data_IF_717623618332
#
_entry.id   IF_717623618332
#
_cell.length_a   1.000
_cell.length_b   1.000
_cell.length_c   1.000
_cell.angle_alpha   90.00
_cell.angle_beta   90.00
_cell.angle_gamma   90.00
#
_symmetry.space_group_name_H-M   'P 1'
#
loop_
_entity.id
_entity.type
_entity.pdbx_description
1 polymer ?
#
# COMPACT_ATOMS: atom_id res chain seq x y z
N UNK A 1 2.40 -8.62 22.77
CA UNK A 1 3.54 -9.68 22.60
C UNK A 1 4.02 -10.37 21.42
N UNK A 2 4.37 -9.40 20.26
CA UNK A 2 4.55 -10.22 18.93
C UNK A 2 5.18 -11.34 18.88
N UNK A 3 4.79 -12.53 19.05
CA UNK A 3 5.78 -14.09 18.78
C UNK A 3 6.37 -13.76 17.70
N UNK A 4 7.37 -14.32 17.88
CA UNK A 4 8.12 -14.37 16.39
C UNK A 4 7.90 -15.78 15.68
N UNK A 5 6.70 -15.71 15.25
CA UNK A 5 6.20 -16.49 14.43
C UNK A 5 6.58 -16.29 13.34
N UNK A 6 7.26 -17.21 12.77
CA UNK A 6 7.13 -17.20 10.65
C UNK A 6 6.24 -17.68 10.25
N UNK A 7 5.71 -16.79 9.80
CA UNK A 7 4.02 -16.49 9.35
C UNK A 7 4.45 -17.19 7.69
N UNK A 8 3.59 -18.05 7.33
CA UNK A 8 3.11 -18.13 5.55
C UNK A 8 2.14 -16.88 4.92
N UNK A 9 2.98 -16.27 4.20
CA UNK A 9 2.12 -15.76 2.75
C UNK A 9 0.51 -15.98 2.63
N UNK A 10 -0.49 -15.02 2.79
CA UNK A 10 -1.99 -15.35 2.74
C UNK A 10 -2.01 -15.77 1.03
N UNK A 11 -1.51 -15.57 0.03
CA UNK A 11 -1.50 -15.70 -1.13
C UNK A 11 -0.64 -17.05 -1.62
N UNK A 12 0.60 -17.06 -1.13
CA UNK A 12 1.32 -18.29 -2.02
C UNK A 12 1.92 -19.71 0.13
N UNK A 13 1.53 -19.21 0.56
CA UNK A 13 2.53 -19.67 1.68
C UNK A 13 3.74 -19.76 2.17
N UNK A 14 4.24 -19.33 1.62
CA UNK A 14 6.21 -19.53 1.44
C UNK A 14 6.04 -18.47 2.56
N UNK A 15 7.04 -18.24 3.38
CA UNK A 15 7.60 -17.99 4.59
C UNK A 15 7.60 -16.12 4.27
N UNK A 16 6.79 -15.70 4.97
CA UNK A 16 7.37 -14.05 5.18
C UNK A 16 8.55 -13.22 6.08
N UNK A 17 8.92 -12.55 5.47
CA UNK A 17 10.32 -12.02 6.33
C UNK A 17 10.48 -10.67 6.50
N UNK A 18 10.79 -10.04 8.30
CA UNK A 18 10.47 -9.05 8.36
C UNK A 18 11.33 -7.87 7.38
N UNK A 19 10.81 -6.32 7.52
CA UNK A 19 11.33 -5.58 6.35
C UNK A 19 12.64 -4.95 6.93
N UNK A 20 12.43 -4.53 8.61
CA UNK A 20 13.19 -4.10 9.19
C UNK A 20 12.71 -2.50 8.80
N UNK A 21 11.22 -2.19 8.82
CA UNK A 21 10.70 -0.75 8.59
C UNK A 21 10.29 -0.63 10.19
N UNK A 22 10.35 0.53 10.19
CA UNK A 22 9.85 0.89 11.81
C UNK A 22 8.37 1.00 12.10
N UNK A 23 7.68 0.69 10.82
CA UNK A 23 6.49 0.23 11.14
C UNK A 23 6.21 -1.92 10.78
N UNK A 24 5.69 -2.38 11.66
CA UNK A 24 5.38 -3.37 11.60
C UNK A 24 5.10 -4.14 10.56
N UNK A 25 5.67 -4.61 9.42
CA UNK A 25 5.92 -5.03 8.28
C UNK A 25 6.89 -6.67 7.47
N UNK A 26 5.75 -7.02 7.00
CA UNK A 26 6.51 -8.40 6.58
C UNK A 26 6.48 -8.28 4.82
N UNK A 27 7.48 -8.94 4.17
CA UNK A 27 7.33 -9.04 2.94
C UNK A 27 7.17 -10.58 2.33
N UNK A 28 7.04 -11.01 0.98
CA UNK A 28 7.13 -12.14 0.76
C UNK A 28 8.16 -12.03 -0.72
N UNK A 29 9.10 -13.16 -0.64
CA UNK A 29 9.96 -13.09 -1.80
C UNK A 29 9.63 -13.93 -2.45
N UNK A 30 8.63 -14.51 -2.65
CA UNK A 30 7.79 -15.42 -3.55
C UNK A 30 7.33 -14.82 -4.39
N UNK A 31 6.10 -13.99 -3.95
CA UNK A 31 5.06 -13.65 -4.54
C UNK A 31 4.98 -12.18 -4.66
N UNK A 32 6.06 -11.52 -3.45
CA UNK A 32 5.93 -10.00 -3.72
C UNK A 32 5.11 -9.29 -2.94
N UNK A 33 4.15 -9.99 -2.17
CA UNK A 33 2.80 -9.13 -1.65
C UNK A 33 3.84 -9.34 -0.16
N UNK A 34 2.63 -8.59 1.01
CA UNK A 34 3.24 -7.26 1.85
C UNK A 34 1.91 -8.05 3.12
N UNK A 35 3.08 -7.93 4.23
CA UNK A 35 1.80 -8.74 5.28
C UNK A 35 2.00 -7.45 6.53
N UNK A 36 1.41 -6.12 6.35
CA UNK A 36 1.26 -4.94 7.29
C UNK A 36 0.49 -5.03 8.34
N UNK A 37 0.98 -5.00 9.54
CA UNK A 37 0.61 -5.24 10.95
C UNK A 37 -0.62 -3.80 10.73
N UNK A 38 -1.63 -4.06 12.19
CA UNK A 38 -2.53 -2.93 12.15
C UNK A 38 -1.63 -1.51 12.23
N UNK A 39 -0.76 -1.21 12.77
CA UNK A 39 -0.12 0.36 12.58
C UNK A 39 0.40 0.67 11.73
N UNK A 40 1.39 0.01 10.95
CA UNK A 40 1.32 -0.38 8.77
C UNK A 40 0.44 0.14 8.25
N UNK A 41 -0.86 -0.41 8.72
CA UNK A 41 -1.92 -0.42 7.79
C UNK A 41 -2.53 0.88 7.94
N UNK A 42 -2.75 1.21 8.74
CA UNK A 42 -3.58 2.80 9.28
C UNK A 42 -2.36 3.60 8.83
N UNK A 43 -0.85 3.56 9.00
CA UNK A 43 -0.24 5.04 8.51
C UNK A 43 -0.37 4.75 7.10
N UNK A 44 -0.53 3.72 6.04
CA UNK A 44 -0.54 3.83 4.79
C UNK A 44 -1.88 4.25 4.38
N UNK A 45 -2.75 3.35 4.88
CA UNK A 45 -4.21 3.95 4.54
C UNK A 45 -4.40 5.77 4.56
N UNK A 46 -3.72 6.30 5.58
CA UNK A 46 -3.91 7.56 6.27
C UNK A 46 -3.21 7.77 4.80
N UNK A 47 -1.82 7.86 4.36
CA UNK A 47 -1.34 8.79 3.26
C UNK A 47 -0.78 9.87 3.83
N UNK A 48 -0.55 10.67 5.00
CA UNK A 48 0.32 11.57 5.54
C UNK A 48 1.65 11.62 5.32
N UNK A 49 2.18 12.39 4.56
CA UNK A 49 3.52 12.28 4.17
C UNK A 49 4.49 11.92 5.10
N UNK A 50 4.68 12.56 6.09
CA UNK A 50 5.31 12.57 6.79
C UNK A 50 5.36 10.78 7.85
N UNK A 51 4.26 10.31 7.87
CA UNK A 51 3.72 9.28 8.49
C UNK A 51 4.31 8.43 7.31
N UNK A 52 4.14 8.22 6.24
CA UNK A 52 4.64 7.33 5.43
C UNK A 52 5.92 7.12 5.63
N UNK A 53 6.25 5.80 5.76
CA UNK A 53 7.43 4.59 6.38
C UNK A 53 7.75 4.34 4.65
N UNK A 54 8.74 5.30 4.25
CA UNK A 54 9.40 5.53 2.49
C UNK A 54 10.29 3.93 2.75
N UNK A 55 10.75 3.31 3.45
CA UNK A 55 11.18 1.90 3.59
C UNK A 55 10.30 1.28 2.95
N UNK A 56 9.03 1.30 3.66
CA UNK A 56 7.89 0.20 3.25
C UNK A 56 7.64 0.09 1.72
N UNK A 57 7.37 1.73 1.59
CA UNK A 57 7.17 1.91 0.01
C UNK A 57 7.92 1.35 -0.91
N UNK A 58 9.23 1.20 -0.76
CA UNK A 58 10.46 1.00 -1.12
C UNK A 58 10.64 -0.37 -1.23
N UNK A 59 10.14 -1.43 -0.33
CA UNK A 59 10.36 -2.63 -0.31
C UNK A 59 9.66 -3.35 -1.20
N UNK A 60 8.10 -2.38 -0.93
CA UNK A 60 6.50 -2.97 -1.90
C UNK A 60 7.29 -3.18 -3.66
N UNK A 61 7.79 -2.22 -3.82
CA UNK A 61 8.35 -2.07 -5.45
C UNK A 61 9.15 -2.79 -5.76
N UNK A 62 10.48 -3.08 -4.41
CA UNK A 62 11.23 -3.86 -5.25
C UNK A 62 11.37 -5.39 -4.53
N UNK A 63 10.21 -5.92 -4.15
CA UNK A 63 9.79 -7.15 -4.29
C UNK A 63 9.03 -7.40 -5.39
N UNK A 64 8.23 -6.17 -5.39
CA UNK A 64 7.23 -6.43 -6.66
C UNK A 64 7.97 -6.45 -8.23
N UNK A 65 8.97 -6.09 -8.50
CA UNK A 65 9.77 -6.18 -9.18
C UNK A 65 11.11 -7.08 -9.37
N UNK A 66 11.13 -7.78 -8.38
CA UNK A 66 12.32 -8.75 -7.88
C UNK A 66 11.43 -10.01 -9.21
N UNK A 67 10.48 -10.18 -8.26
CA UNK A 67 9.00 -11.19 -8.66
C UNK A 67 8.66 -11.36 -9.93
N UNK A 68 8.28 -10.39 -10.71
CA UNK A 68 8.40 -9.72 -12.14
C UNK A 68 9.43 -9.94 -12.94
N UNK A 69 10.76 -9.73 -12.74
CA UNK A 69 12.05 -9.74 -13.10
C UNK A 69 12.29 -11.82 -13.27
N UNK A 70 11.93 -12.59 -12.33
CA UNK A 70 11.93 -13.84 -12.18
C UNK A 70 10.87 -14.38 -13.13
N UNK A 71 9.65 -13.84 -13.44
CA UNK A 71 8.99 -14.15 -14.41
C UNK A 71 9.09 -14.08 -15.60
N UNK A 72 10.09 -13.27 -16.35
CA UNK A 72 10.20 -12.78 -17.46
C UNK A 72 11.59 -13.74 -17.47
N UNK A 73 12.27 -14.65 -16.89
CA UNK A 73 13.09 -15.37 -16.74
C UNK A 73 13.00 -17.05 -17.09
N UNK A 74 11.52 -17.11 -17.02
CA UNK A 74 10.92 -18.34 -17.25
C UNK A 74 10.38 -19.20 -16.27
N UNK A 75 10.56 -17.98 -14.91
CA UNK A 75 10.40 -18.80 -13.85
C UNK A 75 8.46 -18.77 -13.48
N UNK A 76 7.80 -19.79 -13.64
CA UNK A 76 6.26 -20.17 -12.92
C UNK A 76 5.92 -18.94 -12.07
N UNK A 77 5.23 -18.26 -12.17
CA UNK A 77 4.39 -17.19 -11.50
C UNK A 77 3.41 -18.14 -10.51
N UNK A 78 3.35 -17.48 -8.95
CA UNK A 78 2.71 -18.30 -8.18
C UNK A 78 1.46 -17.46 -8.51
N UNK A 79 0.20 -18.24 -8.89
CA UNK A 79 -1.07 -17.71 -9.02
C UNK A 79 -1.50 -16.80 -7.76
N UNK A 80 -1.61 -15.61 -7.90
CA UNK A 80 -1.65 -14.05 -6.95
C UNK A 80 -3.14 -14.27 -6.09
N UNK A 81 -4.04 -15.07 -6.18
CA UNK A 81 -5.42 -15.30 -5.64
C UNK A 81 -6.11 -16.58 -5.40
N UNK A 82 -5.82 -16.96 -4.04
CA UNK A 82 -7.09 -18.15 -3.74
C UNK A 82 -8.46 -17.53 -4.19
N UNK A 83 -9.32 -18.34 -5.11
CA UNK A 83 -10.47 -17.89 -5.37
C UNK A 83 -11.60 -17.82 -3.99
N UNK A 84 -11.00 -19.15 -2.96
CA UNK A 84 -11.62 -19.21 -1.78
C UNK A 84 -11.81 -18.10 -0.80
N UNK A 85 -10.99 -16.82 -1.23
CA UNK A 85 -9.91 -15.95 0.43
C UNK A 85 -9.00 -16.62 0.94
N UNK A 86 -8.42 -15.55 1.18
CA UNK A 86 -7.20 -15.62 1.94
C UNK A 86 -7.39 -15.79 3.52
N UNK A 87 -6.73 -16.99 4.32
CA UNK A 87 -6.69 -16.24 5.63
C UNK A 87 -5.69 -15.84 6.16
N UNK A 88 -5.76 -14.66 7.68
CA UNK A 88 -5.49 -14.14 8.00
C UNK A 88 -3.69 -15.31 9.13
N UNK A 89 -2.69 -15.24 8.87
CA UNK A 89 -1.35 -15.97 9.20
C UNK A 89 -1.44 -15.64 10.29
N UNK A 90 -1.74 -14.68 11.29
CA UNK A 90 -1.77 -14.98 12.67
C UNK A 90 -3.14 -15.86 13.64
N UNK A 91 -4.25 -15.60 12.96
CA UNK A 91 -5.23 -16.40 13.94
C UNK A 91 -6.03 -17.22 12.69
N UNK A 92 -5.87 -17.69 11.23
CA UNK A 92 -6.28 -18.41 10.24
C UNK A 92 -7.96 -18.02 10.04
N UNK A 93 -8.53 -16.89 10.69
CA UNK A 93 -9.85 -16.22 10.63
C UNK A 93 -9.53 -15.78 9.17
N UNK A 94 -10.98 -16.18 8.21
CA UNK A 94 -11.08 -15.60 6.58
C UNK A 94 -10.93 -13.47 6.72
N UNK A 95 -9.32 -13.36 5.90
CA UNK A 95 -9.33 -12.06 5.15
C UNK A 95 -10.96 -11.50 4.52
N UNK A 96 -11.02 -10.25 5.52
CA UNK A 96 -12.44 -9.22 4.47
C UNK A 96 -11.72 -8.57 3.54
N UNK A 97 -12.00 -8.42 2.14
CA UNK A 97 -12.09 -7.55 1.31
C UNK A 97 -12.40 -6.03 2.04
N UNK A 98 -11.09 -5.12 1.22
CA UNK A 98 -11.86 -3.89 1.38
C UNK A 98 -11.16 -3.28 0.26
N UNK A 99 -11.65 -2.49 -0.72
CA UNK A 99 -11.14 -1.25 -1.65
C UNK A 99 -10.83 0.19 -1.52
N UNK A 100 -9.71 0.17 -2.04
CA UNK A 100 -8.91 1.50 -1.60
C UNK A 100 -8.08 2.31 -3.10
N UNK A 101 -8.82 3.16 -3.47
CA UNK A 101 -8.16 3.73 -4.87
C UNK A 101 -8.73 2.88 -5.98
N UNK A 102 -9.32 1.63 -6.23
CA UNK A 102 -9.45 0.81 -6.70
C UNK A 102 -8.21 -0.67 -6.56
N UNK A 103 -7.61 -0.94 -5.77
CA UNK A 103 -7.06 -1.97 -4.78
C UNK A 103 -7.61 -2.88 -4.19
N UNK A 104 -7.68 -3.65 -4.10
CA UNK A 104 -8.44 -4.72 -3.18
C UNK A 104 -7.67 -5.44 -2.24
N UNK A 105 -7.62 -5.07 -0.88
CA UNK A 105 -6.63 -4.90 0.09
C UNK A 105 -7.47 -6.51 1.30
N UNK A 106 -6.72 -7.17 1.65
CA UNK A 106 -7.59 -8.28 2.29
C UNK A 106 -6.79 -7.53 3.37
N UNK A 107 -8.47 -7.68 4.66
CA UNK A 107 -8.26 -7.35 5.96
C UNK A 107 -8.86 -8.06 7.20
N UNK A 108 -7.72 -8.09 8.25
CA UNK A 108 -7.63 -8.86 9.63
C UNK A 108 -8.14 -7.68 10.08
N UNK A 109 -9.41 -7.79 11.12
CA UNK A 109 -10.05 -6.35 11.99
C UNK A 109 -8.30 -6.46 12.78
N UNK A 110 -7.86 -7.41 13.54
CA UNK A 110 -7.38 -7.36 14.86
C UNK A 110 -5.60 -7.50 14.20
N UNK A 111 -5.29 -7.92 13.34
CA UNK A 111 -3.89 -8.21 13.58
C UNK A 111 -3.33 -7.53 11.94
N UNK A 112 -3.84 -6.73 11.26
CA UNK A 112 -3.64 -5.83 9.89
C UNK A 112 -4.20 -6.21 8.71
N UNK A 113 -3.57 -5.90 7.67
CA UNK A 113 -3.94 -6.63 6.11
C UNK A 113 -2.75 -7.06 4.71
N UNK A 114 -3.51 -7.42 4.29
CA UNK A 114 -2.83 -8.26 3.00
C UNK A 114 -2.54 -7.15 1.70
N UNK A 115 -1.67 -6.99 1.49
CA UNK A 115 -1.46 -6.20 0.15
C UNK A 115 -0.53 -7.22 -0.82
N UNK A 116 -1.75 -7.43 -2.11
CA UNK A 116 -0.30 -7.64 -3.49
C UNK A 116 0.97 -7.20 -3.85
N UNK A 117 1.38 -7.34 -4.50
CA UNK A 117 2.78 -6.90 -5.55
C UNK A 117 1.92 -5.69 -5.58
N UNK A 118 3.24 -4.56 -5.28
CA UNK A 118 2.81 -3.30 -5.97
C UNK A 118 1.55 -2.44 -4.90
N UNK A 119 0.69 -3.08 -3.98
CA UNK A 119 -0.20 -2.72 -3.82
C UNK A 119 -0.12 -1.67 -2.75
N UNK A 120 0.88 -1.73 -2.12
CA UNK A 120 0.81 -0.62 -0.78
C UNK A 120 1.67 0.22 -1.22
N UNK A 121 2.29 0.67 -2.75
CA UNK A 121 2.92 1.80 -3.10
C UNK A 121 1.71 2.23 -3.66
N UNK A 122 0.97 1.52 -4.60
CA UNK A 122 -0.72 2.71 -5.35
C UNK A 122 -1.61 2.85 -3.82
N UNK A 123 -1.57 2.35 -3.49
CA UNK A 123 -2.24 2.87 -2.51
C UNK A 123 -2.14 4.22 -1.72
N UNK A 124 -0.74 4.17 -1.31
CA UNK A 124 -0.12 5.06 -0.91
C UNK A 124 -0.04 6.65 -1.82
N UNK A 125 0.11 6.21 -3.10
CA UNK A 125 -0.21 7.31 -4.23
C UNK A 125 -1.50 7.47 -3.97
N UNK A 126 -2.38 6.52 -3.98
CA UNK A 126 -3.71 7.04 -4.37
C UNK A 126 -4.28 7.84 -2.91
N UNK A 127 -4.10 7.38 -1.63
CA UNK A 127 -4.25 8.30 -1.01
C UNK A 127 -3.37 9.68 -0.45
N UNK A 128 -2.37 9.89 -1.01
CA UNK A 128 -1.76 10.96 -1.59
C UNK A 128 -2.39 12.20 -2.27
N UNK A 129 -3.04 11.27 -3.16
CA UNK A 129 -3.17 12.23 -4.22
C UNK A 129 -4.70 12.65 -3.95
N UNK A 130 -5.63 11.86 -2.77
CA UNK A 130 -6.82 12.14 -2.75
C UNK A 130 -7.14 12.69 -2.27
N UNK A 131 -5.66 12.86 -0.90
CA UNK A 131 -5.85 14.23 0.17
C UNK A 131 -5.21 15.52 -0.31
N UNK A 132 -4.43 15.75 -1.12
CA UNK A 132 -4.05 17.24 -2.38
C UNK A 132 -5.45 17.47 -2.84
N UNK A 133 -6.06 16.63 -4.04
CA UNK A 133 -7.80 16.81 -4.04
C UNK A 133 -8.23 17.55 -3.21
N UNK A 134 -8.89 16.83 -1.45
CA UNK A 134 -9.53 17.39 -1.01
C UNK A 134 -9.11 18.86 -0.16
N UNK A 135 -7.39 18.89 -0.29
CA UNK A 135 -7.28 20.28 0.11
C UNK A 135 -7.24 21.05 -1.01
N UNK A 136 -6.97 20.91 -2.07
CA UNK A 136 -7.72 21.74 -3.00
C UNK A 136 -8.84 21.88 -3.09
N UNK A 137 -9.71 21.29 -3.02
CA UNK A 137 -10.98 22.00 -2.83
C UNK A 137 -11.83 22.43 -1.70
N UNK A 138 -10.90 22.27 -0.72
CA UNK A 138 -11.15 23.12 0.57
C UNK A 138 -10.42 24.43 0.29
N UNK A 139 -9.23 24.80 -0.12
CA UNK A 139 -8.86 25.87 -0.59
C UNK A 139 -9.83 26.59 -1.13
N UNK A 140 -10.24 26.39 -2.11
CA UNK A 140 -11.18 26.37 -3.38
C UNK A 140 -12.97 26.84 -3.45
N UNK A 141 -12.87 26.23 -2.03
CA UNK A 141 -14.34 26.60 -1.42
C UNK A 141 -14.00 27.61 -0.14
N UNK A 142 -13.11 27.88 0.02
CA UNK A 142 -12.84 29.43 0.83
C UNK A 142 -12.17 30.10 0.28
N UNK A 143 -11.38 29.95 -0.83
CA UNK A 143 -11.30 31.25 -1.62
C UNK A 143 -12.20 31.43 -3.04
N UNK A 144 -12.66 33.07 -2.49
CA UNK A 144 -13.93 33.27 -3.29
C UNK A 144 -13.76 33.35 -5.08
N UNK A 145 -14.79 33.55 -5.96
CA UNK A 145 -14.49 32.79 -7.45
C UNK A 145 -13.25 34.23 -7.96
N UNK A 146 -13.05 34.81 -7.42
CA UNK A 146 -12.13 36.26 -8.19
C UNK A 146 -10.82 35.72 -7.74
N UNK A 147 -10.75 35.01 -6.56
CA UNK A 147 -9.09 34.55 -6.37
C UNK A 147 -8.53 33.60 -7.45
N UNK A 148 -9.35 32.38 -7.55
CA UNK A 148 -9.34 31.29 -8.21
C UNK A 148 -8.52 31.63 -9.84
N UNK A 149 -9.19 32.48 -10.53
CA UNK A 149 -8.27 33.05 -11.61
C UNK A 149 -6.84 33.54 -11.57
N UNK A 150 -6.40 34.29 -10.19
CA UNK A 150 -5.28 34.81 -9.99
C UNK A 150 -4.05 33.62 -9.41
N UNK A 151 -4.57 32.84 -8.89
CA UNK A 151 -3.85 31.64 -8.50
C UNK A 151 -3.60 30.73 -9.43
N UNK A 152 -4.72 30.30 -10.38
CA UNK A 152 -4.45 29.63 -11.55
C UNK A 152 -3.42 30.41 -12.78
N UNK A 153 -3.46 31.01 -13.19
CA UNK A 153 -2.50 32.06 -13.83
C UNK A 153 -1.09 32.59 -12.97
N UNK A 154 -1.30 32.32 -11.67
CA UNK A 154 0.27 32.15 -11.47
C UNK A 154 1.38 30.96 -11.28
N UNK A 155 0.41 30.05 -11.13
CA UNK A 155 0.82 28.22 -11.07
C UNK A 155 1.08 27.99 -12.47
N UNK A 156 0.71 28.95 -13.47
CA UNK A 156 0.68 28.36 -14.87
C UNK A 156 2.19 29.19 -15.49
N UNK A 157 2.00 30.71 -15.12
CA UNK A 157 3.43 31.18 -15.42
C UNK A 157 4.75 31.20 -14.77
N UNK A 158 5.02 30.41 -13.70
CA UNK A 158 5.99 30.21 -13.06
C UNK A 158 6.47 28.75 -13.88
N UNK A 159 5.56 27.60 -14.35
CA UNK A 159 6.22 26.81 -15.18
C UNK A 159 6.77 26.96 -16.48
N UNK A 160 6.74 27.89 -17.11
CA UNK A 160 7.59 28.52 -18.65
C UNK A 160 8.33 29.41 -18.41
N UNK A 161 8.65 29.85 -17.62
CA UNK A 161 10.00 30.85 -17.30
C UNK A 161 11.13 30.35 -16.91
#
# INVERSE_FOLDING_TARGET
>A
MYRQDTWGCPSCESPITPLGSELPAHGCDTCGGMWLGPEATVHVMRGLDDAIDRRLVWSSHTLAEKVRNLSRLGHERVPSVPEDGRACPACAQPLSPIVVGGVRIDSCAAHGAYFDADEVARVVTTCVALRAYRNVEKNVLLAGPRDLFRAIAHLLSERWS
#
